data_IF_082474730488
#
_entry.id   IF_082474730488
#
_cell.length_a   1.000
_cell.length_b   1.000
_cell.length_c   1.000
_cell.angle_alpha   90.00
_cell.angle_beta   90.00
_cell.angle_gamma   90.00
#
_symmetry.space_group_name_H-M   'P 1'
#
loop_
_entity.id
_entity.type
_entity.pdbx_description
1 polymer ?
#
# COMPACT_ATOMS: atom_id res chain seq x y z
N UNK A 1 12.10 0.60 7.62
CA UNK A 1 12.64 0.52 6.40
C UNK A 1 13.89 1.14 5.69
N UNK A 2 13.93 2.35 6.12
CA UNK A 2 15.05 3.34 5.28
C UNK A 2 16.34 2.81 6.19
N UNK A 3 16.76 2.65 7.22
CA UNK A 3 17.48 1.61 7.79
C UNK A 3 18.56 0.83 7.20
N UNK A 4 17.43 -0.15 7.24
CA UNK A 4 17.70 -1.78 6.84
C UNK A 4 17.85 -1.59 5.28
N UNK A 5 17.13 -0.48 4.23
CA UNK A 5 17.43 -0.85 2.65
C UNK A 5 18.35 0.05 2.48
N UNK A 6 19.01 1.41 3.54
CA UNK A 6 20.18 1.75 3.30
C UNK A 6 21.85 0.30 3.64
N UNK A 7 21.00 -0.41 4.06
CA UNK A 7 22.19 -1.17 4.84
C UNK A 7 22.26 -2.26 3.85
N UNK A 8 21.20 -3.12 2.91
CA UNK A 8 21.31 -4.07 2.37
C UNK A 8 21.25 -3.80 0.36
N UNK A 9 21.36 -2.31 0.88
CA UNK A 9 21.31 -1.92 -1.10
C UNK A 9 22.36 -2.36 -1.88
N UNK A 10 23.62 -2.22 -1.14
CA UNK A 10 24.90 -2.51 -2.32
C UNK A 10 24.89 -4.17 -2.54
N UNK A 11 23.43 -4.63 -1.83
CA UNK A 11 23.71 -5.82 -2.35
C UNK A 11 22.60 -6.87 -3.42
N UNK A 12 21.66 -5.58 -3.55
CA UNK A 12 20.92 -5.61 -4.86
C UNK A 12 19.27 -6.51 -4.29
N UNK A 13 19.33 -5.78 -2.65
CA UNK A 13 18.13 -6.34 -1.94
C UNK A 13 17.31 -4.85 -1.78
N UNK A 14 15.89 -4.99 -2.02
CA UNK A 14 15.50 -3.64 -1.39
C UNK A 14 13.98 -4.18 -0.75
N UNK A 15 14.64 -3.38 0.01
CA UNK A 15 13.06 -3.45 1.63
C UNK A 15 12.06 -2.21 1.62
N UNK A 16 10.98 -2.42 1.00
CA UNK A 16 9.47 -1.53 0.92
C UNK A 16 8.98 -1.61 2.35
N UNK A 17 7.74 -0.89 2.73
CA UNK A 17 6.54 -1.51 3.10
C UNK A 17 5.31 -0.58 2.46
N UNK A 18 4.70 -1.61 2.39
CA UNK A 18 3.06 -1.29 2.27
C UNK A 18 2.27 -0.48 3.82
N UNK A 19 1.57 0.37 3.30
CA UNK A 19 0.46 1.02 4.62
C UNK A 19 -0.64 1.61 3.51
N UNK A 20 -1.64 -0.14 3.85
CA UNK A 20 -2.56 -0.15 3.45
C UNK A 20 -3.87 1.03 4.29
N UNK A 21 -5.12 1.96 3.39
CA UNK A 21 -5.78 2.41 4.42
C UNK A 21 -7.14 1.44 4.13
N UNK A 22 -8.27 1.68 4.07
CA UNK A 22 -9.16 1.23 4.16
C UNK A 22 -9.97 0.53 2.96
N UNK A 23 -9.82 -1.08 3.28
CA UNK A 23 -9.29 -2.27 2.36
C UNK A 23 -11.06 -2.79 2.52
N UNK A 24 -12.03 -3.12 1.63
CA UNK A 24 -12.99 -4.17 1.10
C UNK A 24 -12.48 -5.48 1.86
N UNK A 25 -13.03 -6.08 2.95
CA UNK A 25 -13.16 -7.58 2.99
C UNK A 25 -14.09 -8.43 3.45
N UNK A 26 -14.71 -9.44 3.22
CA UNK A 26 -15.90 -10.17 3.54
C UNK A 26 -16.42 -9.97 4.80
N UNK A 27 -15.79 -9.06 5.77
CA UNK A 27 -16.16 -8.70 7.25
C UNK A 27 -16.45 -7.44 7.01
N UNK A 28 -16.82 -7.06 6.30
CA UNK A 28 -16.87 -5.15 5.78
C UNK A 28 -18.64 -5.09 5.95
N UNK A 29 -19.02 -4.40 6.97
CA UNK A 29 -20.32 -3.87 7.02
C UNK A 29 -20.66 -3.06 5.79
N UNK A 30 -21.73 -3.35 5.09
CA UNK A 30 -21.86 -2.53 3.52
C UNK A 30 -22.77 -0.44 4.29
N UNK A 31 -23.00 -0.80 5.83
CA UNK A 31 -23.57 0.40 6.00
C UNK A 31 -22.48 1.18 6.63
N UNK A 32 -21.32 0.90 6.98
CA UNK A 32 -20.38 0.84 7.63
C UNK A 32 -19.36 1.34 6.31
N UNK A 33 -18.99 1.11 5.36
CA UNK A 33 -18.14 1.39 3.79
C UNK A 33 -18.82 2.84 3.67
N UNK A 34 -20.47 2.46 4.14
CA UNK A 34 -20.82 4.23 3.43
C UNK A 34 -20.94 5.22 4.50
N UNK A 35 -20.81 5.26 5.57
CA UNK A 35 -19.94 5.90 6.48
C UNK A 35 -18.84 6.34 6.26
N UNK A 36 -17.69 5.64 6.14
CA UNK A 36 -16.40 5.47 5.89
C UNK A 36 -15.93 6.05 4.99
N UNK A 37 -16.34 5.67 3.58
CA UNK A 37 -16.08 6.04 2.42
C UNK A 37 -16.05 7.53 1.99
N UNK A 38 -16.94 8.02 2.60
CA UNK A 38 -16.99 9.64 3.02
C UNK A 38 -15.96 10.30 3.13
N UNK A 39 -14.95 9.98 4.12
CA UNK A 39 -13.97 10.30 4.32
C UNK A 39 -12.48 10.21 3.84
N UNK A 40 -12.70 9.32 2.80
CA UNK A 40 -11.74 9.04 1.56
C UNK A 40 -12.50 10.03 0.11
N UNK A 41 -11.00 10.45 -0.13
CA UNK A 41 -11.02 11.18 -1.11
C UNK A 41 -10.96 10.30 -2.16
N UNK A 42 -10.74 9.42 -2.23
CA UNK A 42 -11.52 8.32 -3.69
C UNK A 42 -12.93 7.81 -3.71
N UNK A 43 -13.72 7.97 -2.16
CA UNK A 43 -14.50 8.04 -2.38
C UNK A 43 -15.07 6.47 -2.33
N UNK A 44 -14.02 5.56 -2.04
CA UNK A 44 -14.29 4.18 -2.25
C UNK A 44 -13.56 3.67 -1.35
N UNK A 45 -13.64 1.99 -0.90
CA UNK A 45 -12.60 1.45 -0.03
C UNK A 45 -11.28 1.01 -1.12
N UNK A 46 -10.36 0.66 -1.31
CA UNK A 46 -9.36 -0.47 -1.76
C UNK A 46 -9.92 -1.49 -1.89
N UNK A 47 -9.32 -2.37 -3.03
CA UNK A 47 -9.77 -3.71 -3.43
C UNK A 47 -8.23 -4.24 -2.45
N UNK A 48 -8.39 -5.38 -2.10
CA UNK A 48 -7.27 -6.71 -1.75
C UNK A 48 -6.12 -6.69 -2.87
N UNK A 49 -6.90 -6.73 -4.36
CA UNK A 49 -6.12 -6.80 -5.01
C UNK A 49 -5.67 -5.77 -5.93
N UNK A 50 -5.91 -4.77 -5.09
CA UNK A 50 -5.11 -3.28 -5.43
C UNK A 50 -3.63 -3.70 -4.88
N UNK A 51 -3.86 -3.78 -3.33
CA UNK A 51 -2.97 -4.33 -2.55
C UNK A 51 -1.80 -4.78 -3.06
N UNK A 52 -2.24 -6.42 -3.52
CA UNK A 52 -1.38 -7.37 -4.52
C UNK A 52 -0.98 -7.14 -5.56
N UNK A 53 -1.78 -6.48 -6.34
CA UNK A 53 -0.83 -5.55 -7.48
C UNK A 53 0.36 -4.46 -7.29
N UNK A 54 0.52 -3.79 -6.23
CA UNK A 54 1.36 -3.14 -5.47
C UNK A 54 2.52 -3.60 -5.05
N UNK A 55 2.52 -5.33 -4.18
CA UNK A 55 2.87 -5.80 -3.58
C UNK A 55 3.41 -6.71 -4.96
N UNK A 56 3.22 -7.02 -5.79
CA UNK A 56 3.61 -7.88 -7.14
C UNK A 56 4.54 -7.29 -7.73
N UNK A 57 4.17 -5.37 -7.83
CA UNK A 57 4.94 -4.45 -8.43
C UNK A 57 6.38 -4.25 -7.78
N UNK A 58 6.50 -4.41 -6.68
CA UNK A 58 7.52 -3.65 -5.44
C UNK A 58 8.06 -5.24 -5.65
N UNK A 59 8.03 -5.96 -6.05
CA UNK A 59 8.90 -7.46 -5.69
C UNK A 59 9.08 -7.78 -6.90
N UNK A 60 8.79 -6.99 -8.04
CA UNK A 60 9.32 -7.67 -9.81
C UNK A 60 10.78 -6.68 -9.66
N UNK A 61 11.15 -7.11 -10.90
CA UNK A 61 12.33 -6.38 -11.53
C UNK A 61 12.46 -5.18 -11.98
N UNK A 62 11.00 -4.81 -12.23
CA UNK A 62 10.12 -3.43 -12.78
C UNK A 62 10.66 -2.10 -11.32
N UNK A 63 10.79 -2.66 -10.29
CA UNK A 63 10.94 -1.64 -9.43
C UNK A 63 12.47 -1.63 -8.62
N UNK A 64 13.23 -2.21 -8.98
CA UNK A 64 14.45 -2.93 -8.66
C UNK A 64 15.59 -1.48 -8.38
N UNK A 65 14.96 -0.10 -8.47
CA UNK A 65 15.89 0.97 -7.84
C UNK A 65 15.20 1.55 -7.16
N UNK A 66 13.58 1.17 -6.13
CA UNK A 66 12.74 1.41 -5.23
C UNK A 66 13.49 1.09 -4.14
N UNK A 67 13.62 1.38 -3.13
CA UNK A 67 14.36 0.97 -1.85
C UNK A 67 14.24 1.94 -0.79
N UNK A 68 13.55 1.63 0.78
CA UNK A 68 13.82 2.51 1.80
C UNK A 68 12.49 3.20 1.72
N UNK A 69 10.92 2.63 0.91
CA UNK A 69 10.06 3.74 0.89
C UNK A 69 8.70 2.77 1.63
N UNK A 70 8.00 4.04 2.09
CA UNK A 70 6.87 3.65 2.54
C UNK A 70 5.77 3.78 1.89
N UNK A 71 4.93 3.44 1.12
CA UNK A 71 4.10 3.59 -0.01
C UNK A 71 2.54 3.10 0.79
N UNK A 72 1.85 4.51 0.53
CA UNK A 72 0.54 4.80 1.09
C UNK A 72 -0.51 4.09 0.03
N UNK A 73 -1.33 3.49 0.30
CA UNK A 73 -2.11 2.94 -0.62
C UNK A 73 -4.02 2.72 0.14
N UNK A 74 -4.31 4.01 -0.17
CA UNK A 74 -5.12 4.60 0.64
C UNK A 74 -6.64 5.72 0.27
N UNK A 75 -6.40 6.11 -1.02
CA UNK A 75 -7.55 6.58 -1.76
C UNK A 75 -6.87 8.09 -1.16
N UNK A 76 -6.14 8.33 -0.67
CA UNK A 76 -5.72 9.92 -0.01
C UNK A 76 -6.38 10.39 0.65
N UNK A 77 -6.81 9.42 1.64
CA UNK A 77 -7.11 9.51 3.41
C UNK A 77 -6.87 10.75 4.27
N UNK A 78 -5.16 9.65 3.82
CA UNK A 78 -3.68 10.71 4.79
C UNK A 78 -2.91 11.64 4.12
N UNK A 79 -3.45 11.87 2.96
CA UNK A 79 -2.40 12.91 2.20
C UNK A 79 -2.37 13.83 2.41
#
# INVERSE_FOLDING_TARGET
TKALAQEIAKRNVTVNAVAPGFIETDMTDELDQQELKKLIPANRFGKAEEVADLVSFLVSKKSSYITGEVININGGIYS
#
